data_IF_808274900914
#
_entry.id   IF_808274900914
#
_cell.length_a   1.000
_cell.length_b   1.000
_cell.length_c   1.000
_cell.angle_alpha   90.00
_cell.angle_beta   90.00
_cell.angle_gamma   90.00
#
_symmetry.space_group_name_H-M   'P 1'
#
loop_
_entity.id
_entity.type
_entity.pdbx_description
1 polymer ?
#
# COMPACT_ATOMS: atom_id res chain seq x y z
N UNK A 1 -36.98 -1.04 -18.19
CA UNK A 1 -36.89 0.69 -17.83
C UNK A 1 -36.14 0.42 -16.45
N UNK A 2 -35.65 -1.02 -16.09
CA UNK A 2 -35.02 -1.14 -14.98
C UNK A 2 -33.54 -1.00 -15.14
N UNK A 3 -33.00 -1.43 -16.45
CA UNK A 3 -31.43 -1.71 -17.14
C UNK A 3 -31.24 -0.25 -16.96
N UNK A 4 -31.79 0.70 -17.33
CA UNK A 4 -31.30 2.51 -17.95
C UNK A 4 -31.24 3.24 -16.41
N UNK A 5 -31.91 2.53 -15.68
CA UNK A 5 -31.94 3.19 -14.02
C UNK A 5 -30.32 2.80 -13.31
N UNK A 6 -30.35 1.52 -13.24
CA UNK A 6 -28.89 1.10 -12.86
C UNK A 6 -27.64 1.41 -13.50
N UNK A 7 -27.69 1.34 -15.15
CA UNK A 7 -26.78 2.22 -15.82
C UNK A 7 -26.40 3.63 -15.48
N UNK A 8 -27.20 4.92 -15.23
CA UNK A 8 -27.26 5.56 -14.69
C UNK A 8 -26.80 5.75 -13.32
N UNK A 9 -27.13 4.39 -12.17
CA UNK A 9 -26.10 4.34 -11.51
C UNK A 9 -24.80 4.07 -10.99
N UNK A 10 -24.25 3.22 -12.37
CA UNK A 10 -22.96 3.00 -12.72
C UNK A 10 -22.37 4.27 -12.72
N UNK A 11 -23.07 4.98 -14.20
CA UNK A 11 -22.48 6.64 -15.06
C UNK A 11 -22.23 7.37 -13.30
N UNK A 12 -22.97 7.63 -12.18
CA UNK A 12 -22.88 8.41 -11.28
C UNK A 12 -21.83 8.43 -10.53
N UNK A 13 -21.90 7.15 -9.79
CA UNK A 13 -20.90 6.11 -9.00
C UNK A 13 -19.13 6.60 -9.83
N UNK A 14 -19.20 6.48 -11.16
CA UNK A 14 -17.71 6.55 -11.84
C UNK A 14 -17.44 7.80 -11.97
N UNK A 15 -18.64 8.62 -12.09
CA UNK A 15 -18.27 10.22 -12.04
C UNK A 15 -18.15 10.63 -10.45
N UNK A 16 -18.41 10.14 -9.90
CA UNK A 16 -18.43 10.47 -7.85
C UNK A 16 -16.63 9.59 -8.02
N UNK A 17 -16.16 9.22 -8.23
CA UNK A 17 -14.80 8.12 -8.18
C UNK A 17 -13.93 9.08 -8.83
N UNK A 18 -14.10 9.13 -9.84
CA UNK A 18 -13.29 10.04 -10.57
C UNK A 18 -13.41 11.58 -10.31
N UNK A 19 -14.25 12.10 -9.75
CA UNK A 19 -14.00 13.60 -9.31
C UNK A 19 -13.56 13.57 -7.45
N UNK A 20 -13.76 12.49 -7.18
CA UNK A 20 -13.06 11.99 -5.80
C UNK A 20 -11.34 11.88 -5.96
N UNK A 21 -10.81 11.19 -7.04
CA UNK A 21 -9.41 11.09 -7.49
C UNK A 21 -8.83 12.15 -7.79
N UNK A 22 -9.20 12.57 -8.45
CA UNK A 22 -8.61 13.95 -9.23
C UNK A 22 -8.96 15.06 -8.69
N UNK A 23 -10.02 15.43 -7.33
CA UNK A 23 -9.88 15.93 -6.78
C UNK A 23 -9.02 16.12 -5.56
N UNK A 24 -9.15 15.10 -4.95
CA UNK A 24 -7.84 15.03 -3.95
C UNK A 24 -6.71 15.22 -4.30
N UNK A 25 -5.81 14.90 -5.74
CA UNK A 25 -5.05 15.13 -5.91
C UNK A 25 -5.01 17.02 -6.33
N UNK A 26 -6.02 17.23 -6.82
CA UNK A 26 -5.86 19.03 -7.01
C UNK A 26 -5.72 19.75 -5.32
N UNK A 27 -6.20 19.37 -4.55
CA UNK A 27 -6.22 19.52 -3.19
C UNK A 27 -5.20 19.47 -2.74
N UNK A 28 -4.50 17.96 -2.76
CA UNK A 28 -3.17 18.04 -2.22
C UNK A 28 -2.45 19.27 -2.98
N UNK A 29 -2.38 19.12 -4.20
CA UNK A 29 -1.49 20.05 -5.07
C UNK A 29 -1.60 21.20 -4.71
N UNK A 30 -3.00 22.05 -4.27
CA UNK A 30 -3.23 23.17 -3.57
C UNK A 30 -2.57 22.99 -2.06
N UNK A 31 -2.40 22.21 -1.24
CA UNK A 31 -2.50 22.44 0.07
C UNK A 31 -0.73 22.30 -0.42
N UNK A 32 -0.06 21.52 -0.62
CA UNK A 32 1.41 21.34 -0.51
C UNK A 32 1.92 22.53 -1.90
N UNK A 33 1.25 23.36 -2.27
CA UNK A 33 1.84 23.81 -3.89
C UNK A 33 2.85 23.19 -4.42
N UNK A 34 3.12 22.43 -4.58
CA UNK A 34 3.84 21.28 -5.48
C UNK A 34 3.22 21.16 -6.54
N UNK A 35 3.89 20.28 -7.60
CA UNK A 35 2.71 19.69 -8.63
C UNK A 35 3.34 18.03 -8.33
N UNK A 36 3.70 18.04 -7.56
CA UNK A 36 3.88 16.35 -7.12
C UNK A 36 4.36 15.97 -5.48
N UNK A 37 2.89 16.78 -4.83
CA UNK A 37 2.64 16.50 -4.03
C UNK A 37 2.91 15.01 -3.42
N UNK A 38 2.84 13.86 -3.76
CA UNK A 38 2.78 12.30 -3.31
C UNK A 38 3.69 11.88 -4.06
N UNK A 39 4.97 11.26 -3.73
CA UNK A 39 6.25 10.49 -4.08
C UNK A 39 6.18 9.15 -3.12
N UNK A 40 6.98 8.37 -3.58
CA UNK A 40 7.17 6.75 -3.23
C UNK A 40 8.78 6.33 -3.39
N UNK A 41 9.38 5.85 -2.11
CA UNK A 41 10.64 5.99 -1.80
C UNK A 41 11.11 4.56 -2.61
N UNK A 42 11.82 4.77 -3.26
CA UNK A 42 11.90 3.29 -4.08
C UNK A 42 13.78 2.83 -4.10
N UNK A 43 14.71 3.28 -2.94
CA UNK A 43 15.72 3.01 -2.67
C UNK A 43 16.11 3.23 -1.41
N UNK A 44 16.98 2.41 -0.68
CA UNK A 44 17.69 2.39 0.34
C UNK A 44 18.37 3.52 0.97
N UNK A 45 18.80 4.27 0.22
CA UNK A 45 19.57 5.34 0.86
C UNK A 45 18.91 6.57 2.05
N UNK A 46 17.74 6.33 2.04
CA UNK A 46 17.46 7.16 3.17
C UNK A 46 16.93 6.61 4.41
N UNK A 47 17.23 5.01 4.66
CA UNK A 47 16.89 4.29 5.78
C UNK A 47 17.83 4.82 6.42
N UNK A 48 18.12 4.44 8.53
CA UNK A 48 16.49 4.84 8.60
C UNK A 48 15.29 5.42 8.76
N UNK A 49 15.45 6.71 8.10
CA UNK A 49 14.85 7.83 8.51
C UNK A 49 13.49 7.74 7.65
N UNK A 50 13.36 7.17 5.93
CA UNK A 50 12.40 6.83 4.95
C UNK A 50 12.75 5.47 5.17
N UNK A 51 11.78 4.79 5.08
CA UNK A 51 11.67 3.52 4.99
C UNK A 51 11.42 2.79 3.10
N UNK A 52 12.14 1.67 2.51
CA UNK A 52 11.65 1.74 1.36
C UNK A 52 10.50 1.06 1.02
N UNK A 53 9.36 1.88 -0.09
CA UNK A 53 7.80 1.66 -0.39
C UNK A 53 7.35 2.75 0.69
N UNK A 54 7.92 3.67 1.28
CA UNK A 54 7.18 4.56 1.79
C UNK A 54 6.67 5.41 1.19
N UNK A 55 5.17 6.02 1.46
CA UNK A 55 4.38 7.12 1.29
C UNK A 55 4.99 8.63 1.42
N UNK A 56 5.47 9.22 0.25
CA UNK A 56 5.87 10.53 0.81
C UNK A 56 5.35 11.81 0.62
N UNK A 57 4.86 13.05 1.30
CA UNK A 57 4.40 14.01 1.55
C UNK A 57 5.49 15.36 0.53
N UNK A 58 5.38 16.00 -0.04
CA UNK A 58 6.69 16.74 -0.49
C UNK A 58 5.91 18.13 -0.44
N UNK A 59 6.38 19.23 -0.04
CA UNK A 59 6.30 20.66 0.13
C UNK A 59 6.89 21.66 -0.91
N UNK A 60 6.46 22.49 -1.05
CA UNK A 60 7.06 23.80 -2.21
C UNK A 60 7.80 24.70 -0.99
N UNK A 61 8.99 24.73 -1.37
CA UNK A 61 10.27 25.73 -0.72
C UNK A 61 9.74 27.16 -1.35
N UNK A 62 9.20 28.01 -0.04
CA UNK A 62 9.20 29.16 -0.66
C UNK A 62 10.21 30.13 -0.33
N UNK A 63 11.25 30.03 0.60
CA UNK A 63 12.38 30.25 0.35
C UNK A 63 12.94 29.65 1.19
N UNK A 64 14.69 29.56 0.30
CA UNK A 64 15.67 28.16 0.71
C UNK A 64 16.30 28.80 1.64
N UNK A 65 15.72 29.70 2.22
CA UNK A 65 16.99 30.59 3.43
C UNK A 65 16.37 29.81 4.69
N UNK A 66 15.18 29.57 4.73
CA UNK A 66 14.37 28.75 5.56
C UNK A 66 14.88 27.17 5.78
N UNK A 67 15.43 26.51 4.75
CA UNK A 67 16.17 24.99 4.46
C UNK A 67 16.93 24.81 5.58
N UNK A 68 17.23 23.69 6.85
CA UNK A 68 17.64 23.69 7.57
C UNK A 68 18.78 22.59 6.62
N UNK A 69 20.01 23.22 6.62
CA UNK A 69 21.13 22.12 6.37
C UNK A 69 22.54 21.81 7.33
N UNK A 70 22.10 20.78 7.87
CA UNK A 70 22.75 20.01 8.98
C UNK A 70 22.80 18.44 8.35
N UNK A 71 23.84 17.31 8.73
CA UNK A 71 23.64 16.35 9.06
C UNK A 71 22.55 15.97 9.91
N UNK A 72 22.02 14.52 9.73
CA UNK A 72 21.03 13.90 10.45
C UNK A 72 21.27 14.08 11.93
N UNK A 73 19.70 14.29 13.02
CA UNK A 73 18.43 14.21 12.45
C UNK A 73 18.15 15.74 12.05
N UNK A 74 18.96 16.54 12.41
CA UNK A 74 18.32 18.26 12.18
C UNK A 74 18.19 18.51 10.47
N UNK A 75 19.00 17.94 9.58
CA UNK A 75 18.93 18.91 8.37
C UNK A 75 17.50 17.96 7.66
N UNK A 76 17.20 19.09 6.96
CA UNK A 76 15.53 18.98 5.94
C UNK A 76 15.84 18.14 4.95
N UNK A 77 15.29 17.33 4.62
CA UNK A 77 15.32 15.83 3.83
C UNK A 77 14.34 17.35 2.33
N UNK A 78 15.08 17.15 1.03
CA UNK A 78 14.84 17.75 -0.17
C UNK A 78 14.50 16.63 -1.04
N UNK A 79 13.56 17.17 -2.11
CA UNK A 79 13.41 16.15 -3.23
C UNK A 79 13.94 17.14 -4.56
N UNK A 80 15.12 16.91 -5.65
CA UNK A 80 15.62 17.08 -6.25
C UNK A 80 15.96 16.54 -7.80
N UNK A 81 16.09 17.06 -9.08
CA UNK A 81 16.03 16.65 -10.19
C UNK A 81 17.58 16.98 -10.08
N UNK A 82 18.59 16.17 -11.52
CA UNK A 82 19.85 16.08 -11.54
C UNK A 82 19.84 17.11 -12.93
N UNK A 83 19.03 17.87 -13.39
CA UNK A 83 18.32 18.56 -14.86
C UNK A 83 18.53 17.65 -15.87
N UNK A 84 19.55 16.83 -15.82
CA UNK A 84 19.66 15.47 -17.13
C UNK A 84 18.98 14.31 -17.05
N UNK A 85 18.33 13.97 -15.94
CA UNK A 85 17.52 12.90 -15.88
C UNK A 85 15.91 13.21 -14.77
N UNK A 86 15.18 11.99 -15.64
CA UNK A 86 13.65 12.14 -15.46
C UNK A 86 13.55 11.46 -13.85
N UNK A 87 14.98 11.11 -12.63
CA UNK A 87 15.05 10.90 -11.55
C UNK A 87 14.47 11.95 -10.68
N UNK A 88 13.79 11.66 -9.98
CA UNK A 88 13.72 12.46 -8.96
C UNK A 88 14.63 11.76 -7.56
N UNK A 89 15.21 12.03 -7.41
CA UNK A 89 16.26 12.02 -5.80
C UNK A 89 16.17 12.44 -4.48
N UNK A 90 15.79 11.84 -3.25
CA UNK A 90 14.77 12.32 -1.52
C UNK A 90 16.21 12.26 -1.02
N UNK A 91 16.67 13.53 -0.42
CA UNK A 91 17.96 13.21 0.26
C UNK A 91 18.13 14.63 1.37
N UNK A 92 19.01 14.28 2.53
CA UNK A 92 19.39 14.92 3.05
C UNK A 92 19.98 16.19 2.46
N UNK A 93 20.00 17.60 2.94
CA UNK A 93 20.54 18.65 2.90
C UNK A 93 21.42 18.60 4.12
N UNK A 94 22.34 18.72 3.47
CA UNK A 94 23.88 18.39 5.20
C UNK A 94 24.50 19.67 5.03
N UNK A 95 24.65 20.57 3.97
CA UNK A 95 25.29 22.00 3.68
C UNK A 95 24.46 22.60 2.99
N UNK A 96 24.03 24.36 2.70
CA UNK A 96 23.91 25.07 1.95
C UNK A 96 24.75 26.29 2.03
N UNK A 97 25.06 26.88 1.13
CA UNK A 97 25.85 28.23 0.59
C UNK A 97 25.62 28.94 -0.61
N UNK A 98 26.04 30.12 -1.12
CA UNK A 98 25.37 31.05 -2.21
C UNK A 98 26.54 30.65 -2.88
N UNK A 99 26.08 30.99 -4.30
CA UNK A 99 26.80 30.49 -5.70
C UNK A 99 26.42 31.43 -7.05
N UNK A 100 26.55 32.08 -7.12
CA UNK A 100 25.97 33.67 -8.07
C UNK A 100 24.55 33.54 -7.98
N UNK A 101 24.40 34.62 -6.62
CA UNK A 101 23.11 34.57 -6.14
C UNK A 101 22.15 33.41 -6.42
N UNK A 102 22.61 32.13 -6.73
CA UNK A 102 21.78 31.21 -5.94
C UNK A 102 21.92 30.41 -5.15
N UNK A 103 20.66 29.56 -4.59
CA UNK A 103 21.02 28.49 -3.12
C UNK A 103 22.27 27.40 -3.80
N UNK A 104 23.06 26.78 -3.17
CA UNK A 104 23.64 25.37 -3.78
C UNK A 104 23.35 24.42 -2.34
N UNK A 105 22.60 23.00 -2.69
CA UNK A 105 22.56 22.43 -1.51
C UNK A 105 23.79 21.24 -1.74
N UNK A 106 24.38 20.82 -0.70
CA UNK A 106 24.67 19.69 -0.80
C UNK A 106 24.45 18.63 0.39
N UNK A 107 23.82 18.06 -0.78
CA UNK A 107 23.16 16.13 -0.34
C UNK A 107 23.79 15.62 0.21
N UNK A 108 23.32 14.08 0.85
CA UNK A 108 23.43 12.90 1.46
C UNK A 108 22.87 12.10 1.97
N UNK A 109 22.25 10.74 1.59
CA UNK A 109 20.75 9.92 2.11
C UNK A 109 22.06 9.87 3.08
N UNK A 110 20.86 9.42 4.40
CA UNK A 110 21.15 9.26 4.91
C UNK A 110 22.09 7.80 5.66
N UNK A 111 21.51 7.01 4.72
CA UNK A 111 22.47 5.21 4.35
C UNK A 111 23.23 5.61 3.40
N UNK A 112 24.09 6.65 2.83
CA UNK A 112 25.07 6.67 2.08
C UNK A 112 26.58 7.01 2.89
N UNK A 113 27.56 5.91 2.17
CA UNK A 113 28.78 6.41 2.76
C UNK A 113 29.25 8.01 2.48
N UNK A 114 29.34 8.48 1.38
CA UNK A 114 29.75 10.24 0.64
C UNK A 114 28.59 10.76 0.71
N UNK A 115 28.71 11.93 0.71
CA UNK A 115 27.48 12.74 0.23
C UNK A 115 27.63 12.97 -1.32
N UNK A 116 26.59 13.35 -1.98
CA UNK A 116 26.60 13.44 -3.44
C UNK A 116 27.20 14.46 -3.94
N UNK A 117 27.78 13.27 -4.93
CA UNK A 117 29.13 13.94 -5.89
C UNK A 117 29.13 15.73 -6.28
N UNK A 118 27.78 15.85 -6.49
CA UNK A 118 27.57 17.50 -7.10
C UNK A 118 26.77 18.03 -6.71
N UNK A 119 26.60 19.34 -6.34
CA UNK A 119 26.03 20.14 -5.20
C UNK A 119 24.47 20.53 -6.38
N UNK A 120 23.42 20.82 -5.34
CA UNK A 120 21.92 20.49 -6.09
C UNK A 120 21.46 22.23 -6.66
N UNK A 121 21.48 22.89 -7.18
CA UNK A 121 21.04 24.23 -7.11
C UNK A 121 19.53 24.16 -6.98
N UNK A 122 19.08 25.55 -6.59
CA UNK A 122 17.80 25.55 -5.64
C UNK A 122 16.41 25.77 -7.13
N UNK A 123 16.88 25.67 -8.17
CA UNK A 123 16.61 25.35 -9.04
C UNK A 123 15.89 24.17 -9.65
N UNK A 124 16.38 23.34 -8.97
CA UNK A 124 16.20 22.28 -9.75
C UNK A 124 15.32 21.00 -8.31
N UNK A 125 15.27 22.06 -7.14
CA UNK A 125 14.66 21.42 -5.80
C UNK A 125 13.34 21.57 -6.32
N UNK A 126 12.37 20.22 -6.42
CA UNK A 126 11.26 20.60 -6.38
C UNK A 126 10.49 20.33 -5.25
N UNK A 127 10.81 20.02 -4.01
CA UNK A 127 10.56 20.59 -3.01
C UNK A 127 10.75 19.87 -0.90
N UNK A 128 10.32 20.04 -0.48
CA UNK A 128 11.22 19.57 0.78
C UNK A 128 9.90 18.52 1.54
N UNK A 129 10.62 17.69 2.55
CA UNK A 129 9.69 16.38 2.57
C UNK A 129 8.98 16.79 3.92
N UNK A 130 7.41 16.51 3.94
CA UNK A 130 6.78 17.10 5.13
C UNK A 130 5.95 16.19 5.56
N UNK A 131 6.20 14.75 5.50
CA UNK A 131 5.63 13.69 6.20
C UNK A 131 5.62 12.39 5.08
N UNK A 132 5.02 11.01 5.86
CA UNK A 132 5.37 10.04 5.33
C UNK A 132 4.13 9.34 5.81
N UNK A 133 3.64 8.30 4.98
CA UNK A 133 3.01 6.95 5.43
C UNK A 133 3.63 5.59 5.12
N UNK A 134 3.75 5.00 5.96
CA UNK A 134 4.84 3.99 5.87
C UNK A 134 4.57 2.72 5.31
N UNK A 135 5.20 2.02 4.30
CA UNK A 135 4.96 0.72 3.27
C UNK A 135 4.02 0.62 2.15
N UNK A 136 3.09 1.67 2.10
CA UNK A 136 1.59 1.62 1.39
C UNK A 136 2.02 2.75 0.07
N UNK A 137 2.88 2.92 -0.20
CA UNK A 137 3.95 3.50 -1.17
C UNK A 137 3.91 2.07 -1.99
N UNK A 138 4.05 1.04 -1.62
CA UNK A 138 3.96 -0.55 -2.46
C UNK A 138 3.14 -0.67 -3.11
N UNK A 139 1.63 -0.63 -3.00
CA UNK A 139 0.58 -0.44 -3.75
C UNK A 139 0.62 0.57 -4.96
N UNK A 140 1.01 1.57 -5.27
CA UNK A 140 0.98 2.02 -6.58
C UNK A 140 2.10 1.09 -7.44
N UNK A 141 3.53 1.01 -6.86
CA UNK A 141 4.43 0.48 -7.54
C UNK A 141 3.80 -0.94 -7.99
N UNK A 142 3.41 -1.62 -6.96
CA UNK A 142 3.07 -3.16 -7.56
C UNK A 142 1.94 -2.97 -9.05
N UNK A 143 1.06 -2.38 -8.67
CA UNK A 143 0.19 -1.76 -9.64
C UNK A 143 0.74 -1.34 -10.99
N UNK A 144 1.81 -0.75 -10.99
CA UNK A 144 2.62 -0.58 -12.06
C UNK A 144 3.17 -1.72 -12.72
N UNK A 145 3.38 -2.65 -12.26
CA UNK A 145 4.25 -3.89 -12.73
C UNK A 145 3.06 -4.89 -13.41
N UNK A 146 3.47 -5.61 -14.80
CA UNK A 146 2.51 -6.19 -15.53
C UNK A 146 1.84 -7.36 -14.92
N UNK A 147 2.89 -8.03 -13.87
CA UNK A 147 2.42 -9.11 -13.07
C UNK A 147 1.67 -8.68 -12.19
N UNK A 148 1.95 -7.57 -11.29
CA UNK A 148 1.19 -6.67 -10.27
C UNK A 148 -0.18 -6.38 -10.45
N UNK A 149 -0.41 -6.04 -11.81
CA UNK A 149 -1.22 -5.65 -12.26
C UNK A 149 -2.45 -6.79 -12.39
N UNK A 150 -1.61 -7.86 -13.10
CA UNK A 150 -2.78 -9.15 -13.31
C UNK A 150 -3.07 -9.38 -12.53
N UNK A 151 -2.08 -9.41 -11.46
CA UNK A 151 -2.85 -10.37 -9.70
C UNK A 151 -4.03 -9.40 -9.03
N UNK A 152 -3.38 -7.96 -9.26
CA UNK A 152 -4.75 -7.10 -8.70
C UNK A 152 -6.24 -7.57 -9.58
N UNK A 153 -6.06 -7.26 -10.95
CA UNK A 153 -7.21 -7.42 -11.52
C UNK A 153 -7.49 -9.44 -11.72
N UNK A 154 -7.08 -9.68 -11.58
CA UNK A 154 -7.45 -11.31 -11.13
C UNK A 154 -8.11 -11.64 -9.85
N UNK A 155 -8.06 -10.72 -8.68
CA UNK A 155 -8.68 -10.32 -7.76
C UNK A 155 -9.68 -9.61 -7.71
N UNK A 156 -9.66 -8.57 -8.77
CA UNK A 156 -10.94 -8.19 -8.50
C UNK A 156 -11.69 -9.05 -9.51
N UNK A 157 -11.54 -9.50 -10.36
CA UNK A 157 -12.47 -10.51 -11.66
C UNK A 157 -13.14 -11.13 -10.71
N UNK A 158 -12.26 -12.21 -9.27
CA UNK A 158 -12.93 -12.72 -8.33
C UNK A 158 -14.00 -12.35 -8.06
N UNK A 159 -13.96 -11.14 -7.40
CA UNK A 159 -14.92 -10.05 -6.30
C UNK A 159 -16.19 -10.39 -7.55
N UNK A 160 -15.90 -9.77 -8.75
CA UNK A 160 -16.99 -9.09 -9.64
C UNK A 160 -18.01 -10.92 -9.73
N UNK A 161 -17.73 -12.01 -10.55
CA UNK A 161 -18.17 -13.38 -10.27
C UNK A 161 -18.18 -14.01 -9.15
N UNK A 162 -17.36 -13.75 -8.28
CA UNK A 162 -17.95 -14.33 -7.07
C UNK A 162 -19.09 -14.74 -6.49
N UNK A 163 -20.31 -14.42 -7.38
CA UNK A 163 -21.85 -14.92 -7.33
C UNK A 163 -21.96 -15.90 -7.96
N UNK A 164 -21.16 -16.13 -9.19
CA UNK A 164 -21.31 -16.93 -10.27
C UNK A 164 -20.54 -18.25 -9.90
N UNK A 165 -19.05 -17.72 -9.08
CA UNK A 165 -18.22 -19.17 -8.94
C UNK A 165 -18.85 -20.10 -7.95
N UNK A 166 -19.66 -18.87 -7.10
CA UNK A 166 -20.21 -19.36 -5.55
C UNK A 166 -21.71 -18.82 -5.68
N UNK A 167 -22.55 -19.91 -6.08
CA UNK A 167 -23.73 -19.48 -5.98
C UNK A 167 -24.45 -19.01 -4.83
N UNK A 168 -25.11 -18.05 -4.14
CA UNK A 168 -25.28 -17.91 -3.10
C UNK A 168 -26.83 -18.76 -3.49
N UNK A 169 -26.78 -19.68 -1.91
CA UNK A 169 -27.99 -20.50 -1.97
C UNK A 169 -28.62 -19.17 -0.48
N UNK A 170 -29.52 -18.63 -0.95
CA UNK A 170 -30.60 -17.44 -1.03
C UNK A 170 -30.88 -17.71 0.24
N UNK A 171 -30.30 -17.20 1.87
CA UNK A 171 -31.04 -17.15 3.09
C UNK A 171 -32.14 -17.76 3.37
N UNK A 172 -32.95 -19.31 3.43
CA UNK A 172 -33.83 -19.72 3.92
C UNK A 172 -34.54 -18.25 5.06
N UNK A 173 -35.76 -17.76 4.41
CA UNK A 173 -36.25 -16.85 4.96
C UNK A 173 -36.41 -16.93 6.72
N UNK A 174 -36.51 -18.40 7.00
CA UNK A 174 -36.85 -18.37 8.23
C UNK A 174 -35.69 -18.80 9.30
N UNK A 175 -34.01 -18.13 8.84
CA UNK A 175 -33.39 -18.24 9.41
C UNK A 175 -32.79 -16.51 9.75
N UNK A 176 -33.36 -15.66 9.61
CA UNK A 176 -33.49 -14.16 10.54
C UNK A 176 -32.38 -14.26 11.85
N UNK A 177 -31.02 -15.19 11.65
CA UNK A 177 -30.53 -14.46 12.96
C UNK A 177 -30.13 -13.19 12.52
N UNK A 178 -30.81 -12.48 13.36
CA UNK A 178 -30.36 -11.17 13.61
C UNK A 178 -28.87 -11.08 14.72
N UNK A 179 -28.02 -11.47 13.77
CA UNK A 179 -26.49 -11.78 14.58
C UNK A 179 -26.23 -10.09 14.83
N UNK A 180 -25.52 -9.90 15.85
CA UNK A 180 -24.67 -8.75 15.99
C UNK A 180 -23.03 -8.99 15.30
N UNK A 181 -23.22 -7.77 14.68
CA UNK A 181 -21.72 -7.85 13.91
C UNK A 181 -20.73 -8.48 14.45
N UNK A 182 -19.45 -9.44 14.05
CA UNK A 182 -18.78 -10.62 15.10
C UNK A 182 -17.61 -9.71 15.28
N UNK A 183 -17.64 -8.39 15.69
CA UNK A 183 -16.82 -7.35 16.34
C UNK A 183 -15.18 -8.05 16.71
N UNK A 184 -15.04 -9.13 17.42
CA UNK A 184 -14.18 -10.02 18.32
C UNK A 184 -13.50 -10.74 16.68
N UNK A 185 -14.08 -10.96 15.42
CA UNK A 185 -13.28 -11.70 14.65
C UNK A 185 -12.72 -10.64 13.58
N UNK A 186 -12.66 -9.67 13.96
CA UNK A 186 -12.06 -8.75 12.99
C UNK A 186 -10.88 -7.87 13.72
N UNK A 187 -10.32 -8.90 15.58
CA UNK A 187 -9.27 -8.62 15.87
C UNK A 187 -7.91 -8.78 15.30
N UNK A 188 -7.95 -9.99 14.24
CA UNK A 188 -6.67 -10.31 13.43
C UNK A 188 -6.63 -9.36 12.38
N UNK A 189 -7.25 -8.96 12.04
CA UNK A 189 -7.08 -7.58 10.76
C UNK A 189 -6.91 -6.55 11.31
N UNK A 190 -7.14 -6.12 12.59
CA UNK A 190 -6.53 -4.75 13.42
C UNK A 190 -4.83 -4.68 13.61
N UNK A 191 -4.39 -6.01 13.41
CA UNK A 191 -2.66 -5.80 13.84
C UNK A 191 -2.12 -4.78 12.72
N UNK A 192 -2.86 -5.48 11.18
CA UNK A 192 -1.98 -4.83 10.33
C UNK A 192 -1.71 -3.32 9.89
N UNK A 193 -3.21 -2.40 10.34
CA UNK A 193 -3.16 -1.37 10.23
C UNK A 193 -2.34 -0.76 11.63
N UNK A 194 -2.86 -0.89 13.00
CA UNK A 194 -1.85 -1.16 13.90
C UNK A 194 -0.54 -0.80 14.01
N UNK A 195 0.26 -1.56 12.91
CA UNK A 195 1.44 -1.85 12.87
C UNK A 195 1.68 -1.09 11.94
N UNK A 196 0.89 -0.84 11.36
CA UNK A 196 1.32 0.59 9.72
C UNK A 196 1.49 1.88 10.78
N UNK A 197 0.29 2.01 11.67
CA UNK A 197 0.44 3.22 12.47
C UNK A 197 1.78 3.49 13.37
N UNK A 198 2.02 2.18 14.05
CA UNK A 198 3.18 2.36 15.11
C UNK A 198 4.52 2.35 14.15
N UNK A 199 4.99 1.70 12.83
CA UNK A 199 5.76 2.75 12.01
C UNK A 199 5.57 4.24 12.04
N UNK A 200 4.67 4.96 11.97
CA UNK A 200 4.58 5.88 11.94
C UNK A 200 5.96 6.75 12.93
N UNK A 201 5.57 6.36 14.07
CA UNK A 201 6.38 6.74 15.22
C UNK A 201 7.93 5.42 15.59
N UNK A 202 7.82 4.54 15.09
CA UNK A 202 9.35 3.43 15.37
C UNK A 202 9.34 3.61 13.51
N UNK A 203 11.03 3.89 13.25
CA UNK A 203 10.79 3.36 12.16
C UNK A 203 12.10 2.23 11.91
N UNK A 204 11.81 1.80 13.05
CA UNK A 204 12.90 0.52 12.77
C UNK A 204 12.02 -0.58 13.81
N UNK A 205 12.83 -1.86 13.43
CA UNK A 205 11.99 -3.24 13.48
C UNK A 205 10.68 -3.37 12.89
N UNK A 206 10.58 -3.69 11.74
CA UNK A 206 9.75 -3.42 10.52
C UNK A 206 9.36 -5.53 10.70
N UNK A 207 10.33 -5.84 10.74
CA UNK A 207 9.92 -7.46 9.93
C UNK A 207 9.24 -8.56 11.23
N UNK A 208 9.49 -8.12 12.15
CA UNK A 208 8.92 -8.91 13.84
C UNK A 208 7.45 -8.81 13.31
N UNK A 209 6.93 -6.82 13.45
CA UNK A 209 5.92 -6.79 13.44
C UNK A 209 5.05 -7.41 12.40
N UNK A 210 5.52 -6.77 11.44
CA UNK A 210 5.31 -7.53 10.29
C UNK A 210 4.98 -8.70 9.52
N UNK A 211 5.81 -9.58 10.08
CA UNK A 211 5.26 -11.07 10.25
C UNK A 211 4.25 -11.63 11.02
N UNK A 212 3.89 -10.69 12.15
CA UNK A 212 3.35 -10.83 13.35
C UNK A 212 1.80 -10.28 12.56
N UNK A 213 1.69 -9.56 11.48
CA UNK A 213 0.72 -8.74 10.73
C UNK A 213 0.03 -10.17 10.13
N UNK A 214 1.31 -10.57 9.28
CA UNK A 214 0.47 -11.15 8.02
C UNK A 214 0.29 -12.77 8.79
N UNK A 215 0.46 -13.22 10.02
CA UNK A 215 0.55 -14.62 10.58
C UNK A 215 -0.93 -13.60 11.53
N UNK A 216 -0.98 -12.68 11.56
CA UNK A 216 -2.61 -12.41 12.09
C UNK A 216 -3.36 -12.47 10.88
N UNK A 217 -3.34 -11.98 10.23
CA UNK A 217 -3.95 -12.00 8.74
C UNK A 217 -4.51 -13.64 8.03
N UNK A 218 -3.46 -14.24 8.33
CA UNK A 218 -3.85 -15.92 8.27
C UNK A 218 -4.82 -16.37 9.16
N UNK A 219 -4.64 -15.92 10.52
CA UNK A 219 -5.77 -16.63 11.83
C UNK A 219 -7.07 -15.86 11.26
N UNK A 220 -7.10 -14.38 10.81
CA UNK A 220 -8.34 -14.20 10.05
C UNK A 220 -9.07 -14.51 8.65
N UNK A 221 -8.17 -15.25 7.98
CA UNK A 221 -8.47 -15.92 6.55
C UNK A 221 -9.28 -17.07 7.34
N UNK A 222 -9.18 -17.83 8.50
CA UNK A 222 -9.56 -18.64 8.61
C UNK A 222 -10.81 -18.38 9.77
N UNK A 223 -10.99 -17.68 10.41
CA UNK A 223 -12.36 -16.98 11.62
C UNK A 223 -13.28 -16.60 10.95
N UNK A 224 -12.54 -15.30 10.05
CA UNK A 224 -13.89 -14.23 9.28
C UNK A 224 -14.74 -15.12 8.75
N UNK A 225 -14.77 -15.98 7.78
CA UNK A 225 -15.47 -17.22 7.16
C UNK A 225 -16.47 -17.65 7.90
N UNK A 226 -16.33 -18.19 9.06
CA UNK A 226 -16.59 -19.24 9.94
C UNK A 226 -17.47 -17.95 10.76
N UNK A 227 -17.35 -17.01 11.21
CA UNK A 227 -17.86 -16.10 11.97
C UNK A 227 -19.16 -15.20 11.58
N UNK A 228 -18.64 -15.01 9.87
CA UNK A 228 -19.76 -14.11 9.35
C UNK A 228 -21.05 -14.80 9.08
N UNK A 229 -22.20 -13.64 8.95
CA UNK A 229 -23.02 -14.50 8.58
C UNK A 229 -23.09 -14.18 7.17
N UNK A 230 -23.15 -13.06 6.63
CA UNK A 230 -23.50 -12.57 5.00
C UNK A 230 -21.38 -12.71 4.84
N UNK A 231 -22.21 -13.93 3.83
CA UNK A 231 -20.39 -13.96 3.19
C UNK A 231 -19.73 -13.47 1.98
N UNK A 232 -20.85 -11.87 1.66
CA UNK A 232 -20.66 -10.86 0.71
C UNK A 232 -19.75 -9.97 2.05
N UNK A 233 -20.37 -9.66 2.80
CA UNK A 233 -19.64 -8.39 3.46
C UNK A 233 -18.07 -9.19 4.05
N UNK A 234 -18.15 -10.53 4.40
CA UNK A 234 -16.99 -11.06 5.05
C UNK A 234 -16.16 -11.43 3.70
N UNK A 235 -16.37 -11.48 2.42
CA UNK A 235 -15.31 -11.68 1.45
C UNK A 235 -14.57 -9.84 1.18
N UNK A 236 -15.82 -8.97 1.23
CA UNK A 236 -15.38 -7.57 0.85
C UNK A 236 -14.14 -7.10 1.81
N UNK A 237 -14.38 -7.54 3.21
CA UNK A 237 -13.67 -7.50 4.42
C UNK A 237 -12.27 -7.91 4.20
N UNK A 238 -12.06 -9.16 3.87
CA UNK A 238 -11.19 -9.30 3.83
C UNK A 238 -10.01 -9.33 2.26
N UNK A 239 -10.83 -9.05 1.48
CA UNK A 239 -10.23 -8.53 -0.02
C UNK A 239 -9.50 -7.02 0.06
N UNK A 240 -10.41 -6.31 1.14
CA UNK A 240 -10.46 -4.51 1.56
C UNK A 240 -8.84 -5.55 2.46
N UNK A 241 -8.60 -5.22 3.17
CA UNK A 241 -7.51 -5.83 4.03
C UNK A 241 -6.43 -6.57 3.06
N UNK A 242 -6.39 -7.86 2.39
CA UNK A 242 -5.43 -8.21 1.46
C UNK A 242 -4.86 -7.07 0.60
N UNK A 243 -5.93 -6.47 -0.34
CA UNK A 243 -5.08 -4.92 -0.95
C UNK A 243 -4.11 -4.00 -0.29
N UNK A 244 -5.00 -3.66 0.84
CA UNK A 244 -4.55 -2.22 1.56
C UNK A 244 -3.59 -2.67 2.40
N UNK A 245 -3.16 -3.57 2.77
CA UNK A 245 -2.55 -3.67 3.71
C UNK A 245 -1.64 -4.87 3.55
N UNK A 246 -2.01 -6.24 3.05
CA UNK A 246 -0.68 -7.10 3.27
C UNK A 246 -0.35 -7.51 2.17
N UNK A 247 -0.81 -6.96 0.94
CA UNK A 247 -0.21 -7.19 -0.53
C UNK A 247 1.18 -5.59 0.18
N UNK A 248 1.29 -4.28 0.43
CA UNK A 248 2.26 -3.78 1.02
C UNK A 248 3.14 -4.43 2.08
N UNK A 249 2.20 -4.84 2.91
CA UNK A 249 3.34 -5.63 4.07
C UNK A 249 4.05 -6.10 3.37
N UNK A 250 3.53 -7.69 3.00
CA UNK A 250 4.46 -8.16 1.89
C UNK A 250 5.22 -7.87 1.58
N UNK A 251 5.14 -6.76 0.48
CA UNK A 251 6.04 -6.18 -0.24
C UNK A 251 7.41 -6.12 0.48
N UNK A 252 7.04 -5.60 2.15
CA UNK A 252 8.21 -4.89 3.18
C UNK A 252 8.96 -5.99 3.43
N UNK A 253 8.72 -6.84 3.95
CA UNK A 253 9.21 -8.33 3.99
C UNK A 253 9.73 -8.64 3.18
N UNK A 254 9.14 -8.52 2.00
CA UNK A 254 9.70 -9.16 1.12
C UNK A 254 11.45 -8.44 0.74
N UNK A 255 11.08 -7.07 0.93
CA UNK A 255 12.64 -6.13 0.97
C UNK A 255 13.32 -6.64 1.99
N UNK A 256 12.92 -6.78 3.23
CA UNK A 256 13.65 -7.32 4.86
C UNK A 256 14.98 -8.45 4.02
N UNK A 257 14.26 -9.36 3.86
CA UNK A 257 14.37 -10.81 3.27
C UNK A 257 15.66 -10.84 2.19
N UNK A 258 15.34 -9.84 1.24
CA UNK A 258 16.07 -9.96 -0.45
C UNK A 258 16.91 -8.64 -0.35
N UNK A 259 16.89 -7.80 0.38
CA UNK A 259 17.36 -6.36 0.01
C UNK A 259 17.29 -5.92 -1.44
N UNK A 260 16.15 -6.26 -1.97
CA UNK A 260 15.78 -5.75 -3.45
C UNK A 260 14.89 -5.09 -3.00
N UNK A 261 15.61 -3.94 -3.75
CA UNK A 261 14.21 -2.36 -3.46
C UNK A 261 13.62 -1.81 -4.90
N UNK A 262 12.92 -1.45 -4.82
CA UNK A 262 11.65 -1.22 -6.17
C UNK A 262 12.14 -0.18 -7.20
N UNK A 263 13.71 0.01 -6.93
CA UNK A 263 14.72 0.70 -8.03
C UNK A 263 15.10 0.18 -8.64
N UNK A 264 14.78 -1.85 -8.27
CA UNK A 264 15.55 -2.90 -8.94
C UNK A 264 14.55 -3.82 -9.58
N UNK A 265 13.54 -3.00 -9.63
CA UNK A 265 12.37 -3.81 -10.00
C UNK A 265 12.32 -3.78 -11.87
N UNK A 266 12.32 -2.81 -12.36
CA UNK A 266 12.97 -2.37 -13.78
C UNK A 266 14.04 -1.84 -14.34
N UNK A 267 14.41 -2.66 -15.40
CA UNK A 267 15.79 -2.05 -16.17
C UNK A 267 15.78 -0.36 -16.65
N UNK A 268 14.85 -0.17 -16.87
CA UNK A 268 14.36 1.43 -17.03
C UNK A 268 14.42 2.39 -15.76
N UNK A 269 14.87 3.30 -15.09
CA UNK A 269 15.08 4.15 -14.29
C UNK A 269 14.67 5.07 -14.81
N UNK A 270 13.21 5.59 -14.10
CA UNK A 270 12.44 7.10 -14.35
C UNK A 270 11.36 6.94 -13.37
N UNK A 271 11.16 8.21 -12.75
CA UNK A 271 10.27 8.36 -11.63
C UNK A 271 9.01 8.85 -12.33
N UNK A 272 9.13 9.45 -13.85
CA UNK A 272 7.94 10.05 -14.36
C UNK A 272 6.68 8.85 -14.95
N UNK A 273 5.74 9.44 -15.13
CA UNK A 273 4.38 8.59 -15.17
C UNK A 273 4.07 8.97 -16.55
N UNK A 274 4.07 7.34 -17.66
CA UNK A 274 3.65 7.31 -18.85
C UNK A 274 2.99 5.88 -18.69
N UNK A 275 1.70 5.85 -19.35
CA UNK A 275 0.64 4.69 -19.29
C UNK A 275 1.70 3.49 -20.16
N UNK A 276 2.78 3.72 -20.68
CA UNK A 276 3.84 2.85 -21.16
C UNK A 276 4.62 1.57 -20.31
N UNK A 277 4.86 2.59 -18.97
CA UNK A 277 5.07 1.98 -17.78
C UNK A 277 4.71 -0.01 -17.47
N UNK A 278 2.88 0.04 -17.88
CA UNK A 278 3.10 -1.93 -18.10
C UNK A 278 3.59 -2.88 -19.16
N UNK A 279 4.65 -1.63 -20.46
CA UNK A 279 4.79 -2.44 -21.09
C UNK A 279 6.48 -2.29 -20.93
N UNK A 280 7.10 -2.02 -19.76
CA UNK A 280 8.61 -2.09 -19.31
C UNK A 280 8.65 -2.90 -18.46
N UNK A 281 10.25 -4.00 -18.79
CA UNK A 281 10.53 -4.79 -18.67
C UNK A 281 10.81 -5.14 -16.95
N UNK A 282 10.25 -6.39 -16.70
CA UNK A 282 10.52 -6.20 -14.97
C UNK A 282 11.87 -7.62 -15.21
N UNK A 283 12.90 -7.03 -14.35
CA UNK A 283 14.31 -7.50 -13.47
C UNK A 283 13.97 -8.68 -13.09
N UNK A 284 14.90 -9.19 -13.38
CA UNK A 284 14.88 -10.90 -12.65
C UNK A 284 14.73 -11.04 -11.07
N UNK A 285 15.44 -9.38 -10.48
CA UNK A 285 15.04 -9.22 -8.84
C UNK A 285 13.73 -9.41 -8.59
N UNK A 286 12.93 -8.57 -9.49
CA UNK A 286 11.18 -8.40 -9.11
C UNK A 286 10.83 -9.32 -9.16
N UNK A 287 11.26 -10.68 -10.29
CA UNK A 287 10.31 -11.82 -10.02
C UNK A 287 10.52 -12.66 -8.80
N UNK A 288 11.99 -12.53 -8.20
CA UNK A 288 12.20 -13.13 -6.67
C UNK A 288 11.27 -12.86 -5.99
N UNK A 289 11.02 -11.32 -5.63
CA UNK A 289 10.25 -10.73 -4.95
C UNK A 289 8.79 -10.97 -5.16
N UNK A 290 7.96 -10.82 -6.32
CA UNK A 290 7.14 -11.25 -6.64
C UNK A 290 7.00 -12.71 -6.49
N UNK A 291 7.57 -13.81 -6.49
CA UNK A 291 7.12 -14.99 -6.51
C UNK A 291 7.38 -15.45 -4.18
N UNK A 292 8.49 -14.61 -3.85
CA UNK A 292 8.09 -14.74 -2.29
C UNK A 292 7.05 -13.88 -1.60
N UNK A 293 6.06 -12.82 -2.37
CA UNK A 293 5.00 -11.97 -2.19
C UNK A 293 3.77 -13.21 -2.53
N UNK A 294 3.80 -13.64 -3.81
CA UNK A 294 2.76 -14.80 -4.09
C UNK A 294 2.81 -16.26 -2.80
N UNK A 295 3.90 -16.73 -2.44
CA UNK A 295 4.15 -17.33 -1.58
C UNK A 295 3.89 -17.10 -0.06
N UNK A 296 3.38 -15.93 -0.05
CA UNK A 296 3.13 -15.26 1.41
C UNK A 296 1.51 -14.71 1.30
N UNK A 297 1.10 -15.10 0.34
CA UNK A 297 -0.34 -14.25 0.02
C UNK A 297 -1.11 -15.84 -0.12
N UNK A 298 -0.87 -16.73 -1.37
CA UNK A 298 -1.14 -17.29 -1.64
C UNK A 298 -2.03 -18.48 -0.34
N UNK A 299 -1.14 -18.97 -0.09
CA UNK A 299 -2.00 -20.01 1.40
C UNK A 299 -3.33 -19.38 1.62
N UNK A 300 -2.80 -17.97 2.09
CA UNK A 300 -3.92 -17.53 2.74
C UNK A 300 -5.41 -16.97 2.29
N UNK A 301 -5.19 -17.06 1.18
CA UNK A 301 -5.54 -16.76 -0.10
C UNK A 301 -6.31 -18.25 -0.36
N UNK A 302 -5.54 -19.51 -0.22
CA UNK A 302 -6.68 -20.70 -0.51
C UNK A 302 -7.23 -21.59 0.57
N UNK A 303 -6.82 -21.06 2.10
CA UNK A 303 -7.40 -21.12 3.39
C UNK A 303 -8.94 -20.43 3.28
N UNK A 304 -8.35 -19.33 2.98
CA UNK A 304 -9.85 -18.47 3.29
C UNK A 304 -11.15 -19.05 1.96
N UNK A 305 -10.71 -19.50 0.69
CA UNK A 305 -11.69 -19.66 0.12
C UNK A 305 -11.90 -21.28 -0.22
N UNK A 306 -11.25 -22.48 0.78
CA UNK A 306 -11.50 -23.37 0.85
C UNK A 306 -12.73 -23.45 2.32
N UNK A 307 -12.73 -22.48 3.01
CA UNK A 307 -13.10 -23.02 4.76
C UNK A 307 -14.77 -21.68 3.42
N UNK A 308 -14.94 -20.86 3.00
CA UNK A 308 -16.02 -20.32 2.09
C UNK A 308 -16.35 -21.60 1.21
N UNK A 309 -15.82 -22.35 0.74
CA UNK A 309 -16.96 -23.39 -0.11
C UNK A 309 -17.37 -24.24 0.87
N UNK A 310 -16.72 -24.91 1.84
CA UNK A 310 -16.63 -25.90 2.52
C UNK A 310 -17.92 -25.64 3.12
N UNK A 311 -18.10 -24.29 4.32
CA UNK A 311 -18.95 -23.65 4.88
C UNK A 311 -20.55 -23.59 3.85
N UNK A 312 -20.26 -23.16 2.53
CA UNK A 312 -21.15 -23.36 1.28
C UNK A 312 -21.66 -24.28 1.48
N UNK A 313 -21.02 -25.39 1.13
CA UNK A 313 -21.43 -26.99 1.05
C UNK A 313 -22.32 -27.30 1.96
N UNK A 314 -22.38 -26.99 2.88
CA UNK A 314 -22.63 -27.61 4.59
C UNK A 314 -22.06 -28.85 4.65
N UNK A 315 -20.93 -28.55 4.57
CA UNK A 315 -19.68 -29.61 5.61
C UNK A 315 -20.11 -29.45 7.05
N UNK A 316 -20.62 -30.69 7.43
CA UNK A 316 -21.53 -30.48 8.90
C UNK A 316 -20.36 -30.44 10.22
N UNK A 317 -19.38 -30.35 10.14
CA UNK A 317 -18.44 -29.85 11.27
C UNK A 317 -17.80 -28.67 11.25
N UNK A 318 -18.07 -27.64 10.06
CA UNK A 318 -17.64 -26.33 9.59
C UNK A 318 -19.06 -25.36 10.02
N UNK A 319 -20.07 -26.04 9.49
CA UNK A 319 -21.33 -25.35 10.07
C UNK A 319 -22.02 -25.40 11.81
N UNK A 320 -21.96 -26.79 12.13
CA UNK A 320 -21.38 -26.92 13.51
C UNK A 320 -20.59 -25.78 14.22
N UNK A 321 -19.19 -25.26 13.78
CA UNK A 321 -18.38 -24.82 13.93
C UNK A 321 -18.71 -23.29 13.98
N UNK A 322 -19.53 -22.91 12.95
CA UNK A 322 -19.82 -21.87 12.76
C UNK A 322 -21.39 -21.27 13.54
N UNK A 323 -21.82 -22.40 14.00
CA UNK A 323 -22.69 -21.96 14.59
C UNK A 323 -22.55 -21.75 15.75
N UNK A 324 -21.34 -22.61 16.29
CA UNK A 324 -20.87 -22.71 17.65
C UNK A 324 -20.05 -21.21 18.30
N UNK A 325 -19.45 -20.87 16.92
CA UNK A 325 -18.71 -19.36 17.08
C UNK A 325 -19.54 -18.42 16.68
N UNK A 326 -20.99 -18.27 16.22
CA UNK A 326 -22.24 -17.45 16.70
C UNK A 326 -22.69 -17.66 17.92
N UNK A 327 -23.16 -18.85 18.60
CA UNK A 327 -24.05 -19.23 19.48
C UNK A 327 -23.30 -19.01 21.03
N UNK A 328 -21.69 -19.01 20.89
CA UNK A 328 -21.96 -18.51 21.82
C UNK A 328 -22.13 -16.80 22.24
N UNK A 329 -23.32 -16.61 22.79
CA UNK A 329 -23.24 -15.75 23.65
C UNK A 329 -21.82 -15.51 24.90
N UNK A 330 -20.82 -14.68 24.07
CA UNK A 330 -20.13 -14.61 25.18
C UNK A 330 -20.77 -13.59 26.42
N UNK A 331 -20.88 -14.82 27.17
CA UNK A 331 -21.94 -14.70 28.60
C UNK A 331 -20.80 -13.89 29.25
N UNK A 332 -21.43 -12.77 29.16
CA UNK A 332 -20.75 -11.15 30.72
C UNK A 332 -20.36 -10.31 29.32
#
# INVERSE_FOLDING_TARGET
MAGKKEVIGYLVLIVILFTMTFGSIYILRSIFKTEYPLMVVVSQSMVPTLGVGDFIFVEQINDFNEVVASPAPEGDIIVFTRGSSEDYIVHRAIQKYVEDDRWMFVTKGDNNLFPDGRPVPEENIVGKFAGRIPVLGYFPLIIKTLKGFILIASLMAIIFFADDFFPIQKSNPDIEIRGRFPWLSLLPFSISPLGILYFLFQPGAHLGLEMFALLSWYAGCIIAPLAFTDDDTCFMLWLYHLVLFVIPISCDISWWLTGITPSNWWYVQGSTVPISFLFLKETPAFNAVYTLLLLMIIPGVIIFFCIMVAKRRRVKRLVEMAVWMRSRRFSQ
#
